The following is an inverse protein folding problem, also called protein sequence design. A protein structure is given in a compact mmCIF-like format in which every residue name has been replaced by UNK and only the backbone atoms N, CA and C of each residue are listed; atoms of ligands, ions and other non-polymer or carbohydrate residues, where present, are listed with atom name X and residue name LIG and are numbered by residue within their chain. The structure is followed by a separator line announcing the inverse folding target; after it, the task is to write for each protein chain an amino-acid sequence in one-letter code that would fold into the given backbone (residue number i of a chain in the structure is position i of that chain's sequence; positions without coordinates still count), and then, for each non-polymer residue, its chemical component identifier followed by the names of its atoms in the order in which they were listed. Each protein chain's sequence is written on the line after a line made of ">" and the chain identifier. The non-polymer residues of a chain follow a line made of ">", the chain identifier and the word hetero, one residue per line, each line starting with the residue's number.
data_IF_288271188348
#
_entry.id   IF_288271188348
#
_cell.length_a   1.000
_cell.length_b   1.000
_cell.length_c   1.000
_cell.angle_alpha   90.00
_cell.angle_beta   90.00
_cell.angle_gamma   90.00
#
_symmetry.space_group_name_H-M   'P 1'
#
loop_
_entity.id
_entity.type
_entity.pdbx_description
1 polymer ?
#
# COMPACT_ATOMS: atom_id res chain seq x y z
N UNK A 1 -27.37 -18.86 19.64
CA UNK A 1 -25.80 -18.28 18.99
C UNK A 1 -25.72 -17.33 18.33
N UNK A 2 -26.23 -15.97 18.43
CA UNK A 2 -26.07 -14.24 17.92
C UNK A 2 -25.20 -14.46 16.74
N UNK A 3 -25.09 -14.52 15.43
CA UNK A 3 -24.55 -13.51 14.31
C UNK A 3 -23.84 -12.82 14.85
N UNK A 4 -24.53 -12.15 15.22
CA UNK A 4 -23.88 -10.37 15.75
C UNK A 4 -22.61 -10.61 16.74
N UNK A 5 -22.55 -12.11 17.23
CA UNK A 5 -21.42 -12.41 18.56
C UNK A 5 -20.44 -13.19 18.14
N UNK A 6 -20.55 -13.77 16.48
CA UNK A 6 -19.31 -14.26 15.94
C UNK A 6 -18.71 -13.71 15.76
N UNK A 7 -17.01 -14.41 16.41
CA UNK A 7 -15.90 -14.14 15.84
C UNK A 7 -15.05 -14.49 14.54
N UNK A 8 -14.73 -13.84 13.41
CA UNK A 8 -14.25 -13.89 12.16
C UNK A 8 -12.68 -13.70 12.63
N UNK A 9 -11.77 -14.27 12.10
CA UNK A 9 -9.80 -13.99 12.04
C UNK A 9 -9.99 -13.29 10.75
N UNK A 10 -8.97 -12.28 10.81
CA UNK A 10 -8.98 -11.64 9.78
C UNK A 10 -7.51 -11.19 9.66
N UNK A 11 -6.60 -11.19 8.75
CA UNK A 11 -5.17 -10.50 8.49
C UNK A 11 -5.64 -8.86 8.52
N UNK A 12 -4.68 -8.11 9.53
CA UNK A 12 -4.84 -6.41 9.37
C UNK A 12 -3.03 -6.56 9.82
N UNK A 13 -2.78 -5.95 8.26
CA UNK A 13 -1.42 -5.86 7.71
C UNK A 13 -0.91 -7.11 8.40
N UNK A 14 0.17 -7.42 9.44
CA UNK A 14 0.95 -8.24 9.29
C UNK A 14 0.47 -9.11 10.43
N UNK A 15 -0.61 -8.68 11.22
CA UNK A 15 -1.64 -9.50 11.84
C UNK A 15 -3.12 -10.50 11.76
N UNK A 16 -2.46 -11.47 12.45
CA UNK A 16 -4.07 -12.13 12.39
C UNK A 16 -4.65 -11.79 13.69
N UNK A 17 -6.03 -11.10 13.86
CA UNK A 17 -6.97 -10.13 14.76
C UNK A 17 -8.32 -11.10 14.17
N UNK A 18 -8.98 -11.31 15.92
CA UNK A 18 -10.69 -11.61 15.86
C UNK A 18 -11.31 -10.23 15.85
N UNK A 19 -12.28 -10.78 14.78
CA UNK A 19 -13.39 -9.63 14.95
C UNK A 19 -14.55 -10.13 15.08
N UNK A 20 -15.01 -9.46 15.91
CA UNK A 20 -16.70 -9.94 16.42
C UNK A 20 -17.60 -8.69 15.57
N UNK A 21 -18.57 -10.28 14.73
CA UNK A 21 -19.50 -9.44 14.55
C UNK A 21 -19.82 -8.89 13.04
N UNK A 22 -18.34 -9.53 12.44
CA UNK A 22 -17.68 -8.85 10.96
C UNK A 22 -19.02 -9.45 10.24
N UNK A 23 -18.99 -10.74 10.46
CA UNK A 23 -20.47 -11.44 9.16
C UNK A 23 -21.24 -10.59 9.05
N UNK A 24 -22.21 -10.49 9.86
CA UNK A 24 -23.15 -9.50 10.18
C UNK A 24 -22.85 -8.20 10.01
N UNK A 25 -22.08 -7.50 10.22
CA UNK A 25 -21.73 -6.45 9.47
C UNK A 25 -21.59 -6.03 7.93
N UNK A 26 -20.64 -7.11 7.37
CA UNK A 26 -20.70 -7.52 6.16
C UNK A 26 -22.26 -7.66 5.15
N UNK A 27 -23.18 -8.32 6.07
CA UNK A 27 -24.32 -9.13 5.34
C UNK A 27 -24.86 -7.23 5.35
N UNK A 28 -24.98 -6.43 6.62
CA UNK A 28 -25.70 -5.40 6.48
C UNK A 28 -24.98 -4.23 5.76
N UNK A 29 -24.34 -4.38 5.41
CA UNK A 29 -23.59 -3.26 4.20
C UNK A 29 -23.84 -3.87 3.00
N UNK A 30 -23.54 -5.44 2.62
CA UNK A 30 -24.16 -5.22 1.29
C UNK A 30 -25.55 -5.25 0.96
N UNK A 31 -26.47 -4.75 1.41
CA UNK A 31 -27.55 -4.27 1.76
C UNK A 31 -27.81 -2.83 1.80
N UNK A 32 -27.01 -2.14 1.84
CA UNK A 32 -27.28 -0.99 1.72
C UNK A 32 -26.23 -0.44 0.04
N UNK A 33 -27.24 1.20 0.07
CA UNK A 33 -26.55 1.48 -1.32
C UNK A 33 -25.44 2.40 -1.22
N UNK A 34 -23.78 2.37 -0.57
CA UNK A 34 -22.87 2.55 -0.61
C UNK A 34 -22.33 1.77 -2.19
N UNK A 35 -21.70 3.70 -2.91
CA UNK A 35 -21.39 3.44 -3.65
C UNK A 35 -19.94 3.18 -4.24
N UNK A 36 -19.31 3.97 -2.68
CA UNK A 36 -17.65 3.88 -3.31
C UNK A 36 -17.10 2.23 -2.07
N UNK A 37 -16.00 2.47 -2.34
CA UNK A 37 -14.52 1.60 -1.64
C UNK A 37 -14.78 2.20 -0.06
N UNK A 38 -14.71 3.33 -0.07
CA UNK A 38 -14.26 4.85 0.72
C UNK A 38 -15.52 4.40 2.11
N UNK A 39 -16.98 4.89 1.27
CA UNK A 39 -18.07 4.53 2.02
C UNK A 39 -18.07 3.14 2.64
N UNK A 40 -17.77 2.03 2.02
CA UNK A 40 -17.75 0.58 2.55
C UNK A 40 -17.15 0.42 3.79
N UNK A 41 -16.17 1.14 3.73
CA UNK A 41 -14.94 1.14 4.81
C UNK A 41 -15.15 1.51 5.69
N UNK A 42 -15.72 2.80 5.72
CA UNK A 42 -15.64 3.55 6.62
C UNK A 42 -17.39 3.14 7.44
N UNK A 43 -18.10 2.36 6.73
CA UNK A 43 -19.51 1.89 7.41
C UNK A 43 -18.76 0.74 8.38
N UNK A 44 -17.87 -0.01 8.06
CA UNK A 44 -17.81 -1.62 8.63
C UNK A 44 -17.04 -1.00 9.43
N UNK A 45 -15.80 0.21 9.64
CA UNK A 45 -15.37 0.47 10.57
C UNK A 45 -16.22 0.94 12.01
N UNK A 46 -17.54 2.35 11.30
CA UNK A 46 -17.71 2.57 12.37
C UNK A 46 -18.49 1.71 13.01
N UNK A 47 -19.22 0.37 11.93
CA UNK A 47 -19.90 -0.46 13.38
C UNK A 47 -19.14 -0.74 13.83
N UNK A 48 -18.42 -1.94 13.36
CA UNK A 48 -17.04 -2.67 14.45
C UNK A 48 -16.32 -2.48 15.55
N UNK A 49 -16.02 -0.93 15.55
CA UNK A 49 -15.29 -0.77 16.59
C UNK A 49 -16.06 -0.53 17.72
N UNK A 50 -17.43 -0.48 18.21
CA UNK A 50 -18.20 -0.35 19.05
C UNK A 50 -17.85 -1.62 20.14
N UNK A 51 -17.80 -2.86 19.43
CA UNK A 51 -17.40 -3.72 19.89
C UNK A 51 -16.15 -4.54 19.73
N UNK A 52 -15.43 -4.30 19.34
CA UNK A 52 -13.55 -4.46 18.84
C UNK A 52 -12.81 -3.82 19.67
N UNK A 53 -11.92 -3.69 19.84
CA UNK A 53 -10.77 -3.03 20.01
C UNK A 53 -9.95 -2.40 19.22
N UNK A 54 -9.94 -1.45 18.91
CA UNK A 54 -9.19 -0.92 17.26
C UNK A 54 -8.36 0.40 18.00
N UNK A 55 -7.20 0.04 17.61
CA UNK A 55 -5.84 1.12 18.24
C UNK A 55 -6.30 2.30 17.44
N UNK A 56 -6.29 3.32 17.63
CA UNK A 56 -6.03 4.92 16.75
C UNK A 56 -4.81 4.82 15.58
N UNK A 57 -4.04 4.20 16.01
CA UNK A 57 -2.47 3.92 15.06
C UNK A 57 -2.98 3.29 13.91
N UNK A 58 -4.02 2.05 13.82
CA UNK A 58 -4.01 1.17 12.81
C UNK A 58 -5.73 0.90 12.13
N UNK A 59 -6.27 2.38 12.23
CA UNK A 59 -7.30 2.69 12.27
C UNK A 59 -7.82 2.81 10.47
N UNK A 60 -6.46 3.00 9.99
CA UNK A 60 -6.36 3.02 8.39
C UNK A 60 -6.34 1.46 7.97
N UNK A 61 -5.35 0.58 8.76
CA UNK A 61 -5.11 -0.74 8.21
C UNK A 61 -6.77 -1.80 8.71
N UNK A 62 -6.91 -1.40 9.33
CA UNK A 62 -8.14 -2.01 9.62
C UNK A 62 -9.20 -1.57 8.38
N UNK A 63 -9.89 -0.10 8.38
CA UNK A 63 -11.09 0.19 7.40
C UNK A 63 -10.16 -0.64 5.58
N UNK A 64 -9.12 -0.76 5.67
CA UNK A 64 -8.61 -1.78 4.29
C UNK A 64 -9.00 -3.16 4.28
N UNK A 65 -8.61 -3.70 5.84
CA UNK A 65 -8.93 -5.43 6.07
C UNK A 65 -10.46 -5.46 5.77
N UNK A 66 -11.81 -4.20 6.41
CA UNK A 66 -12.34 -4.43 6.16
C UNK A 66 -13.07 -4.51 4.52
N UNK A 67 -12.51 -3.75 3.90
CA UNK A 67 -12.63 -3.38 3.04
C UNK A 67 -12.46 -4.78 2.22
N UNK A 68 -11.46 -5.35 1.97
CA UNK A 68 -10.77 -6.71 1.76
C UNK A 68 -11.86 -7.40 2.12
N UNK A 69 -12.21 -7.97 3.37
CA UNK A 69 -13.51 -8.88 3.49
C UNK A 69 -14.40 -8.61 3.18
N UNK A 70 -14.79 -7.41 2.55
CA UNK A 70 -16.47 -7.05 1.75
C UNK A 70 -16.01 -7.83 0.21
N UNK A 71 -15.28 -7.48 0.03
CA UNK A 71 -14.89 -7.49 -1.62
C UNK A 71 -14.72 -9.25 -1.67
N UNK A 72 -14.12 -10.10 -0.56
CA UNK A 72 -14.05 -11.33 -0.85
C UNK A 72 -15.85 -12.12 -0.52
N UNK A 73 -16.51 -11.54 0.29
CA UNK A 73 -17.97 -11.66 0.38
C UNK A 73 -18.75 -11.42 -0.54
N UNK A 74 -18.55 -10.15 -1.81
CA UNK A 74 -19.32 -10.21 -2.58
C UNK A 74 -18.74 -11.13 -3.89
N UNK A 75 -17.67 -11.71 -3.74
CA UNK A 75 -16.53 -12.78 -4.96
C UNK A 75 -15.77 -11.93 -5.68
N UNK A 76 -15.83 -10.23 -5.22
CA UNK A 76 -14.67 -9.69 -6.30
C UNK A 76 -13.37 -10.03 -6.16
N UNK A 77 -12.54 -10.34 -7.44
CA UNK A 77 -10.88 -10.46 -7.36
C UNK A 77 -10.88 -9.35 -6.51
N UNK A 78 -10.09 -9.87 -5.52
CA UNK A 78 -8.88 -9.34 -4.17
C UNK A 78 -7.62 -9.50 -4.89
N UNK A 79 -7.08 -8.29 -5.55
CA UNK A 79 -5.24 -8.34 -5.84
C UNK A 79 -4.89 -8.67 -4.66
N UNK A 80 -3.74 -9.71 -4.46
CA UNK A 80 -3.21 -10.29 -3.44
C UNK A 80 -2.63 -9.37 -3.22
N UNK A 81 -2.23 -8.93 -1.82
CA UNK A 81 -1.63 -7.73 -0.90
C UNK A 81 -0.22 -7.15 -1.41
N UNK A 82 -0.32 -6.56 -2.45
CA UNK A 82 0.82 -5.19 -2.54
C UNK A 82 0.54 -3.70 -1.47
N UNK A 83 0.83 -3.70 -1.16
CA UNK A 83 0.91 -2.35 -0.18
C UNK A 83 0.55 -1.24 -0.61
N UNK A 84 -0.55 -0.16 -0.57
CA UNK A 84 -1.09 1.04 -0.54
C UNK A 84 0.70 1.97 -0.50
N UNK A 85 1.97 1.19 0.16
CA UNK A 85 3.24 2.28 0.07
C UNK A 85 3.67 2.07 -1.16
N UNK A 86 4.05 3.39 -1.44
CA UNK A 86 4.66 4.02 -2.72
C UNK A 86 6.29 2.99 -2.70
N UNK A 87 6.26 2.11 -4.08
CA UNK A 87 7.21 1.39 -4.13
C UNK A 87 8.02 1.95 -5.07
N UNK A 88 9.40 2.40 -4.27
CA UNK A 88 10.61 2.92 -5.03
C UNK A 88 11.76 1.81 -5.03
N UNK A 89 12.17 1.86 -6.99
CA UNK A 89 13.34 0.96 -7.13
C UNK A 89 14.62 1.74 -7.52
N UNK A 90 15.94 1.30 -7.05
CA UNK A 90 16.63 1.95 -7.93
C UNK A 90 17.55 1.27 -8.33
N UNK A 91 17.52 0.86 -9.55
CA UNK A 91 18.27 -0.20 -10.39
C UNK A 91 19.45 0.14 -10.87
N UNK A 92 20.33 -0.98 -9.92
CA UNK A 92 22.38 -0.57 -10.53
C UNK A 92 23.02 -1.10 -10.05
N UNK A 93 24.13 -1.41 -10.26
CA UNK A 93 25.11 -2.62 -9.87
C UNK A 93 25.69 -1.81 -8.38
N UNK A 94 25.52 -0.98 -8.10
CA UNK A 94 26.19 -0.10 -6.51
C UNK A 94 27.43 0.93 -7.12
N UNK A 95 27.35 1.65 -8.20
CA UNK A 95 28.16 2.74 -8.35
C UNK A 95 27.90 4.02 -7.76
N UNK A 96 29.14 5.16 -7.55
CA UNK A 96 28.62 5.99 -6.70
C UNK A 96 27.42 6.75 -7.23
N UNK A 97 26.95 7.13 -8.25
CA UNK A 97 25.95 7.22 -8.89
C UNK A 97 24.42 7.00 -8.54
N UNK A 98 24.24 5.35 -8.09
CA UNK A 98 23.07 4.57 -8.11
C UNK A 98 23.02 4.89 -6.41
N UNK A 99 23.36 5.14 -5.23
CA UNK A 99 24.01 5.16 -4.44
C UNK A 99 23.53 7.10 -3.81
N UNK A 100 24.19 7.57 -4.75
CA UNK A 100 23.79 9.03 -4.58
C UNK A 100 21.99 8.92 -5.18
N UNK A 101 21.60 8.42 -6.23
CA UNK A 101 20.43 8.35 -6.40
C UNK A 101 19.55 8.19 -5.19
N UNK A 102 19.58 6.76 -4.29
CA UNK A 102 19.31 6.19 -3.36
C UNK A 102 18.96 7.12 -2.07
N UNK A 103 19.81 8.17 -1.97
CA UNK A 103 20.11 8.83 -1.16
C UNK A 103 19.55 9.98 -1.14
N UNK A 104 19.33 10.95 -2.56
CA UNK A 104 18.21 11.51 -2.86
C UNK A 104 16.75 11.44 -2.58
N UNK A 105 16.80 9.64 -3.03
CA UNK A 105 14.89 9.36 -2.85
C UNK A 105 14.74 9.15 -1.35
N UNK A 106 15.45 8.66 -0.20
CA UNK A 106 15.42 9.10 1.27
C UNK A 106 15.47 10.07 1.95
N UNK A 107 16.20 11.25 1.16
CA UNK A 107 15.90 12.64 1.83
C UNK A 107 14.48 13.27 1.44
N UNK A 108 14.20 12.96 0.19
CA UNK A 108 13.12 13.54 -0.50
C UNK A 108 12.17 13.16 0.58
N UNK A 109 11.95 11.77 0.39
CA UNK A 109 10.33 11.03 1.22
C UNK A 109 10.15 11.26 3.04
N UNK A 110 11.94 11.68 3.47
CA UNK A 110 12.28 12.04 4.97
C UNK A 110 11.09 13.93 4.81
N UNK A 111 12.01 14.34 4.10
CA UNK A 111 11.42 15.93 3.98
C UNK A 111 9.68 15.71 4.08
N UNK A 112 9.02 15.01 2.97
CA UNK A 112 7.71 15.20 2.58
C UNK A 112 7.22 14.15 3.14
N UNK A 113 7.44 14.11 4.27
CA UNK A 113 6.46 12.50 4.90
C UNK A 113 6.18 11.66 3.64
N UNK A 114 6.53 11.19 3.29
CA UNK A 114 6.28 9.92 2.30
C UNK A 114 6.24 8.82 2.93
N UNK A 115 5.73 7.82 2.92
CA UNK A 115 6.00 6.44 3.49
C UNK A 115 6.28 5.92 2.10
N UNK A 116 7.27 4.62 2.13
CA UNK A 116 7.25 4.19 1.50
C UNK A 116 7.98 2.97 1.14
N UNK A 117 8.30 1.94 0.44
CA UNK A 117 9.48 1.04 0.12
C UNK A 117 10.61 1.37 -0.59
N UNK A 118 11.98 1.40 -0.24
CA UNK A 118 12.65 1.76 -1.24
C UNK A 118 14.19 0.35 -1.15
N UNK A 119 13.72 -0.33 -2.97
CA UNK A 119 14.55 -1.28 -3.01
C UNK A 119 15.84 -1.06 -4.03
N UNK A 120 17.00 -0.76 -3.40
CA UNK A 120 17.77 -1.48 -4.29
C UNK A 120 18.35 -2.26 -4.50
N UNK A 121 18.17 -2.80 -6.70
CA UNK A 121 18.33 -3.79 -6.82
C UNK A 121 19.61 -3.74 -7.42
N UNK A 122 20.39 -4.44 -6.89
CA UNK A 122 22.40 -4.62 -7.67
C UNK A 122 22.18 -5.88 -8.45
N UNK A 123 21.23 -6.23 -8.21
CA UNK A 123 21.43 -8.18 -8.61
C UNK A 123 21.53 -7.95 -10.42
N UNK A 124 22.05 -7.72 -11.29
CA UNK A 124 22.17 -7.52 -13.19
C UNK A 124 21.36 -8.35 -13.66
N UNK A 125 20.70 -10.18 -13.10
CA UNK A 125 19.44 -10.67 -13.80
C UNK A 125 18.52 -10.38 -13.46
N UNK A 126 17.73 -9.30 -12.35
CA UNK A 126 16.67 -8.88 -11.89
C UNK A 126 16.64 -7.53 -12.38
N UNK A 127 17.99 -6.48 -12.82
CA UNK A 127 18.26 -4.86 -13.79
C UNK A 127 17.79 -5.79 -15.39
N UNK A 128 18.24 -6.71 -16.04
CA UNK A 128 17.72 -6.93 -16.80
C UNK A 128 16.36 -7.61 -17.15
N UNK A 129 15.85 -7.83 -16.39
CA UNK A 129 14.63 -8.72 -16.34
C UNK A 129 13.51 -7.00 -16.52
N UNK A 130 13.70 -5.80 -15.93
CA UNK A 130 13.28 -4.77 -15.91
C UNK A 130 13.66 -4.34 -17.68
N UNK A 131 14.03 -4.81 -18.35
CA UNK A 131 14.71 -4.06 -19.68
C UNK A 131 15.51 -3.23 -20.02
N UNK A 132 16.28 -2.94 -18.69
CA UNK A 132 16.76 -1.29 -18.45
C UNK A 132 18.42 -1.81 -19.52
N UNK A 133 18.46 -0.54 -20.23
CA UNK A 133 20.17 -0.53 -21.02
C UNK A 133 20.86 0.18 -20.01
N UNK A 134 20.70 1.02 -19.06
CA UNK A 134 21.53 2.03 -18.84
C UNK A 134 21.42 2.14 -17.39
N UNK A 135 22.05 2.61 -16.39
CA UNK A 135 21.48 2.67 -14.89
C UNK A 135 22.80 3.87 -14.30
N UNK A 136 22.64 4.27 -13.52
CA UNK A 136 21.67 3.78 -12.71
C UNK A 136 19.79 4.02 -13.53
N UNK A 137 19.03 3.50 -12.90
CA UNK A 137 17.60 3.72 -12.81
C UNK A 137 16.71 4.12 -11.65
N UNK A 138 15.95 4.93 -11.89
CA UNK A 138 14.78 4.82 -10.98
C UNK A 138 13.28 4.28 -11.36
N UNK A 139 13.03 3.89 -10.73
CA UNK A 139 11.48 3.00 -10.80
C UNK A 139 10.50 3.09 -9.87
N UNK A 140 9.46 3.82 -10.27
CA UNK A 140 8.25 3.99 -9.17
C UNK A 140 7.14 3.54 -9.43
N UNK A 141 6.43 2.88 -8.53
CA UNK A 141 5.12 2.11 -8.94
C UNK A 141 4.88 1.43 -9.99
N UNK A 142 6.56 0.72 -9.99
CA UNK A 142 6.71 0.19 -11.43
C UNK A 142 6.84 0.69 -12.99
N UNK A 143 6.65 2.10 -13.15
CA UNK A 143 7.01 2.99 -14.17
C UNK A 143 8.23 3.60 -13.85
N UNK A 144 9.17 3.81 -15.10
CA UNK A 144 10.35 3.88 -14.93
C UNK A 144 10.54 5.34 -15.08
N UNK A 145 11.18 6.76 -14.18
CA UNK A 145 10.92 8.05 -14.32
C UNK A 145 12.21 8.41 -15.11
N UNK A 146 13.70 7.77 -14.55
CA UNK A 146 14.80 7.97 -14.80
C UNK A 146 15.49 6.58 -15.39
N UNK A 147 16.49 7.01 -16.08
CA UNK A 147 17.38 6.32 -17.06
C UNK A 147 19.28 6.56 -17.50
N UNK A 148 20.43 6.03 -16.74
CA UNK A 148 21.63 6.62 -17.41
C UNK A 148 21.82 7.51 -16.46
N UNK A 149 20.50 8.55 -15.44
CA UNK A 149 21.11 10.01 -15.28
C UNK A 149 20.87 10.06 -13.81
N UNK A 150 21.28 10.83 -12.99
CA UNK A 150 20.89 11.26 -11.70
C UNK A 150 19.71 12.53 -12.08
N UNK A 151 18.52 12.54 -12.04
CA UNK A 151 17.36 13.34 -12.23
C UNK A 151 17.22 14.83 -10.82
N UNK A 152 17.12 15.77 -11.14
CA UNK A 152 17.13 16.91 -10.23
C UNK A 152 16.67 16.51 -8.77
N UNK A 153 16.53 17.19 -7.97
CA UNK A 153 15.67 17.11 -7.07
C UNK A 153 14.20 17.21 -7.02
N UNK A 154 13.84 18.56 -7.46
CA UNK A 154 12.66 19.07 -7.66
C UNK A 154 11.87 18.04 -8.24
N UNK A 155 12.93 17.47 -9.74
CA UNK A 155 11.84 16.37 -10.84
C UNK A 155 11.60 15.22 -9.59
N UNK A 156 13.10 14.71 -8.86
CA UNK A 156 12.45 13.88 -8.23
C UNK A 156 10.96 14.10 -7.10
N UNK A 157 11.40 15.10 -6.05
CA UNK A 157 9.93 15.23 -5.18
C UNK A 157 8.71 15.11 -6.18
N UNK A 158 8.33 15.71 -7.52
CA UNK A 158 7.55 16.04 -8.16
C UNK A 158 6.94 14.28 -8.43
N UNK A 159 7.69 13.68 -8.92
CA UNK A 159 7.32 12.33 -8.94
C UNK A 159 6.49 11.38 -8.24
N UNK A 160 7.26 11.77 -6.69
CA UNK A 160 6.89 11.12 -5.43
C UNK A 160 5.66 11.79 -5.18
N UNK A 161 5.29 12.61 -5.02
CA UNK A 161 4.27 13.32 -4.68
C UNK A 161 2.96 12.74 -5.40
N UNK A 162 3.36 13.02 -7.03
CA UNK A 162 2.45 12.53 -8.12
C UNK A 162 2.09 10.43 -7.93
N UNK A 163 3.05 10.24 -7.33
CA UNK A 163 2.83 8.89 -7.36
C UNK A 163 2.51 8.51 -6.19
N UNK A 164 2.22 9.00 -4.97
CA UNK A 164 1.74 9.23 -3.90
C UNK A 164 0.21 9.20 -3.43
N UNK A 165 -0.28 9.70 -4.47
CA UNK A 165 -1.75 9.92 -4.93
C UNK A 165 -1.98 11.23 -4.27
N UNK A 166 -2.35 12.35 -4.18
CA UNK A 166 -3.42 13.11 -3.66
C UNK A 166 -5.12 12.59 -3.59
#
# INVERSE_FOLDING_TARGET
>A
MNKEDEVAKIKVGQFNVGIVGLKAALEKVSRQDLSTDDEVAEYLFEHLKSKNYIPPRAHMDYRLAFLREYKKYKGEPVAVEEQRTLEVRVLGPGCPNCDKLEQMVYTVMTSEGIAGDVEHVKDLNKIAAYGMVATPALVINGEVKSIGRLPRESQLRQWLLEAKGE
#
